data_IF_310411606803
#
_entry.id   IF_310411606803
#
_cell.length_a   1.000
_cell.length_b   1.000
_cell.length_c   1.000
_cell.angle_alpha   90.00
_cell.angle_beta   90.00
_cell.angle_gamma   90.00
#
_symmetry.space_group_name_H-M   'P 1'
#
loop_
_entity.id
_entity.type
_entity.pdbx_description
1 polymer ?
#
# COMPACT_ATOMS: atom_id res chain seq x y z
N UNK A 1 -145.06 -84.01 61.87
CA UNK A 1 -146.36 -84.22 61.87
C UNK A 1 -147.18 -85.37 62.65
N UNK A 2 -146.20 -86.23 62.96
CA UNK A 2 -146.82 -87.51 63.79
C UNK A 2 -147.08 -87.36 65.20
N UNK A 3 -146.24 -86.76 65.67
CA UNK A 3 -146.11 -86.37 67.07
C UNK A 3 -147.29 -85.41 67.68
N UNK A 4 -148.15 -84.47 66.32
CA UNK A 4 -149.06 -83.64 66.78
C UNK A 4 -150.55 -83.96 66.57
N UNK A 5 -150.37 -85.13 65.83
CA UNK A 5 -151.94 -85.82 65.97
C UNK A 5 -151.94 -86.47 67.10
N UNK A 6 -150.54 -87.43 67.55
CA UNK A 6 -150.75 -87.96 68.85
C UNK A 6 -151.26 -86.94 70.15
N UNK A 7 -150.72 -85.90 70.17
CA UNK A 7 -150.98 -84.71 71.39
C UNK A 7 -152.57 -84.21 71.06
N UNK A 8 -153.06 -84.26 69.83
CA UNK A 8 -154.29 -84.08 69.86
C UNK A 8 -154.83 -85.10 70.09
N UNK A 9 -154.89 -86.07 69.93
CA UNK A 9 -155.83 -87.63 70.30
C UNK A 9 -155.75 -87.68 71.82
N UNK A 10 -154.37 -87.54 72.62
CA UNK A 10 -154.58 -87.70 73.99
C UNK A 10 -155.19 -86.14 74.66
N UNK A 11 -155.02 -85.54 74.02
CA UNK A 11 -155.79 -83.88 74.52
C UNK A 11 -157.43 -84.36 74.49
N UNK A 12 -157.66 -84.79 73.29
CA UNK A 12 -159.40 -85.37 73.26
C UNK A 12 -159.33 -86.35 74.12
N UNK A 13 -158.70 -87.53 73.85
CA UNK A 13 -158.94 -88.32 75.03
C UNK A 13 -159.29 -87.89 76.51
N UNK A 14 -158.25 -87.15 76.80
CA UNK A 14 -158.17 -86.86 78.00
C UNK A 14 -159.54 -85.78 78.78
N UNK A 15 -159.84 -84.71 77.63
CA UNK A 15 -160.87 -83.95 77.64
C UNK A 15 -162.31 -84.95 77.97
N UNK A 16 -162.25 -85.54 77.13
CA UNK A 16 -163.19 -86.66 77.12
C UNK A 16 -164.05 -86.91 78.91
N UNK A 17 -162.74 -87.41 79.38
CA UNK A 17 -162.54 -88.46 80.62
C UNK A 17 -162.41 -86.80 81.45
N UNK A 18 -161.83 -85.93 81.40
CA UNK A 18 -162.32 -85.01 82.45
C UNK A 18 -163.96 -84.17 82.40
N UNK A 19 -164.32 -84.23 80.98
CA UNK A 19 -165.96 -83.85 81.20
C UNK A 19 -166.98 -84.58 81.53
N UNK A 20 -166.59 -85.57 81.88
CA UNK A 20 -167.42 -87.12 82.52
C UNK A 20 -167.22 -86.80 84.26
N UNK A 21 -166.10 -86.61 84.66
CA UNK A 21 -165.90 -86.28 86.23
C UNK A 21 -166.33 -85.29 86.51
N UNK A 22 -166.20 -83.68 85.39
CA UNK A 22 -167.41 -82.66 85.74
C UNK A 22 -168.26 -82.91 86.01
N UNK A 23 -169.04 -83.65 84.99
CA UNK A 23 -170.62 -83.73 84.87
C UNK A 23 -171.13 -84.49 86.11
N UNK A 24 -170.30 -85.59 86.50
CA UNK A 24 -170.02 -86.13 88.20
C UNK A 24 -170.33 -85.32 89.50
N UNK A 25 -169.47 -84.71 89.02
CA UNK A 25 -169.25 -83.67 90.26
C UNK A 25 -170.55 -82.60 90.34
N UNK A 26 -171.13 -81.89 89.37
CA UNK A 26 -172.02 -81.31 88.65
C UNK A 26 -173.33 -82.20 89.75
N UNK A 27 -173.31 -83.23 89.20
CA UNK A 27 -174.89 -83.77 89.63
C UNK A 27 -174.93 -84.38 91.50
N UNK A 28 -173.76 -84.90 91.54
CA UNK A 28 -173.39 -84.61 93.55
C UNK A 28 -173.84 -83.55 93.80
N UNK A 29 -172.85 -82.80 93.67
CA UNK A 29 -173.46 -81.27 94.34
C UNK A 29 -175.04 -81.06 94.18
N UNK A 30 -175.98 -81.71 93.35
CA UNK A 30 -177.50 -81.12 93.14
C UNK A 30 -178.15 -81.98 94.15
N UNK A 31 -177.66 -83.44 94.16
CA UNK A 31 -177.87 -84.05 95.00
C UNK A 31 -178.00 -83.68 96.22
N UNK A 32 -176.56 -83.54 97.47
CA UNK A 32 -176.61 -83.28 98.57
C UNK A 32 -177.11 -82.04 98.97
N UNK A 33 -178.08 -80.97 98.27
CA UNK A 33 -178.91 -79.87 98.45
C UNK A 33 -177.82 -78.52 99.12
N UNK A 34 -176.34 -78.95 98.41
CA UNK A 34 -175.40 -77.77 98.58
C UNK A 34 -175.84 -76.43 98.39
N UNK A 35 -175.96 -75.25 98.97
CA UNK A 35 -176.01 -74.08 98.47
C UNK A 35 -174.94 -73.29 98.72
N UNK A 36 -174.17 -72.60 97.31
CA UNK A 36 -172.85 -72.19 97.30
C UNK A 36 -173.77 -70.39 97.24
N UNK A 37 -173.56 -69.74 98.12
CA UNK A 37 -173.89 -67.85 98.26
C UNK A 37 -175.10 -67.98 98.05
N UNK A 38 -176.12 -69.12 98.64
CA UNK A 38 -177.79 -68.42 99.20
C UNK A 38 -178.37 -68.99 98.12
N UNK A 39 -177.78 -69.60 96.61
CA UNK A 39 -178.36 -70.20 95.49
C UNK A 39 -179.50 -71.53 95.27
N UNK A 40 -180.24 -71.39 94.87
CA UNK A 40 -181.57 -72.26 94.81
C UNK A 40 -180.46 -73.75 94.52
N UNK A 41 -180.48 -74.83 94.79
CA UNK A 41 -179.59 -76.22 94.94
C UNK A 41 -179.10 -76.58 93.36
N UNK A 42 -180.37 -75.87 92.15
CA UNK A 42 -180.24 -76.57 90.97
C UNK A 42 -179.47 -75.85 90.19
N UNK A 43 -179.38 -74.30 90.58
CA UNK A 43 -178.39 -72.92 89.99
C UNK A 43 -176.85 -73.25 90.33
N UNK A 44 -176.68 -73.79 91.45
CA UNK A 44 -175.54 -74.15 91.95
C UNK A 44 -174.14 -74.58 91.34
N UNK A 45 -175.40 -76.01 90.83
CA UNK A 45 -174.37 -77.09 89.91
C UNK A 45 -174.01 -76.45 88.65
N UNK A 46 -174.78 -75.52 87.67
CA UNK A 46 -174.44 -75.51 86.56
C UNK A 46 -173.45 -73.90 86.76
N UNK A 47 -173.51 -73.30 87.90
CA UNK A 47 -171.79 -72.32 87.66
C UNK A 47 -170.61 -73.32 88.05
N UNK A 48 -170.68 -74.45 88.96
CA UNK A 48 -169.75 -75.07 89.20
C UNK A 48 -168.78 -75.46 87.88
N UNK A 49 -169.90 -76.01 86.88
CA UNK A 49 -169.94 -76.63 85.46
C UNK A 49 -169.38 -75.85 84.73
N UNK A 50 -169.43 -74.56 84.36
CA UNK A 50 -168.72 -73.58 83.48
C UNK A 50 -167.51 -73.10 84.33
N UNK A 51 -167.62 -72.80 85.27
CA UNK A 51 -165.97 -73.15 86.21
C UNK A 51 -165.12 -74.05 86.12
N UNK A 52 -165.70 -75.56 86.07
CA UNK A 52 -164.80 -76.40 85.86
C UNK A 52 -164.00 -76.41 84.34
N UNK A 53 -165.47 -76.38 83.40
CA UNK A 53 -165.11 -76.38 81.73
C UNK A 53 -164.12 -75.37 81.56
N UNK A 54 -164.26 -73.79 82.21
CA UNK A 54 -162.66 -72.73 81.97
C UNK A 54 -161.77 -73.23 82.35
N UNK A 55 -161.39 -73.89 83.50
CA UNK A 55 -160.03 -74.35 84.32
C UNK A 55 -159.80 -75.90 83.12
N UNK A 56 -160.63 -76.56 82.36
CA UNK A 56 -160.23 -77.56 81.87
C UNK A 56 -159.26 -76.69 80.28
N UNK A 57 -160.52 -75.66 79.26
CA UNK A 57 -159.35 -75.45 78.31
C UNK A 57 -157.92 -74.57 78.94
N UNK A 58 -157.97 -74.28 80.31
CA UNK A 58 -156.73 -73.17 80.75
C UNK A 58 -155.99 -73.81 80.66
N UNK A 59 -156.30 -74.74 81.11
CA UNK A 59 -154.95 -76.09 81.56
C UNK A 59 -154.54 -76.90 80.42
N UNK A 60 -155.42 -76.87 79.10
CA UNK A 60 -154.78 -77.76 77.65
C UNK A 60 -154.27 -76.75 77.07
N UNK A 61 -154.44 -75.16 77.37
CA UNK A 61 -153.56 -74.00 76.60
C UNK A 61 -151.90 -74.07 77.61
N UNK A 62 -152.19 -74.17 78.89
CA UNK A 62 -151.02 -73.77 79.53
C UNK A 62 -150.09 -75.67 79.37
N UNK A 63 -150.47 -76.45 78.83
CA UNK A 63 -149.77 -77.59 78.50
C UNK A 63 -149.17 -77.00 76.93
N UNK A 64 -149.87 -76.91 76.19
CA UNK A 64 -149.66 -76.50 75.06
C UNK A 64 -148.29 -75.68 75.11
N UNK A 65 -148.31 -74.86 75.52
CA UNK A 65 -147.05 -73.81 75.86
C UNK A 65 -146.15 -74.27 76.82
N UNK A 66 -145.99 -75.55 77.56
CA UNK A 66 -145.47 -75.76 78.13
C UNK A 66 -144.40 -76.94 77.28
N UNK A 67 -145.40 -77.57 76.62
CA UNK A 67 -144.68 -78.59 75.67
C UNK A 67 -144.20 -78.19 74.34
N UNK A 68 -144.73 -77.40 73.94
CA UNK A 68 -144.38 -76.81 72.39
C UNK A 68 -143.11 -75.51 72.64
N UNK A 69 -141.87 -75.69 72.80
CA UNK A 69 -141.30 -74.69 72.46
C UNK A 69 -140.83 -73.64 71.72
N UNK A 70 -141.21 -74.03 70.24
CA UNK A 70 -141.92 -73.19 68.70
C UNK A 70 -142.46 -72.38 69.37
N UNK A 71 -143.94 -72.98 69.53
CA UNK A 71 -145.39 -71.73 70.27
C UNK A 71 -145.05 -71.15 70.98
N UNK A 72 -144.21 -70.92 72.18
CA UNK A 72 -143.84 -70.19 72.94
C UNK A 72 -142.80 -68.95 72.31
N UNK A 73 -141.97 -69.12 71.46
CA UNK A 73 -140.97 -68.60 70.66
C UNK A 73 -141.78 -67.67 69.61
N UNK A 74 -142.75 -68.56 68.89
CA UNK A 74 -143.30 -67.68 68.05
C UNK A 74 -144.46 -66.71 68.64
N UNK A 75 -145.47 -67.07 69.69
CA UNK A 75 -145.74 -66.27 70.77
C UNK A 75 -145.67 -65.25 71.60
N UNK A 76 -144.47 -65.68 72.06
CA UNK A 76 -143.52 -64.38 72.68
C UNK A 76 -142.79 -63.75 71.77
N UNK A 77 -141.86 -64.07 71.37
CA UNK A 77 -140.32 -63.60 71.11
C UNK A 77 -140.07 -63.24 69.72
N UNK A 78 -141.42 -63.08 68.40
CA UNK A 78 -141.15 -62.80 67.57
C UNK A 78 -140.62 -61.39 67.13
N UNK A 79 -141.24 -60.49 68.00
CA UNK A 79 -140.67 -59.16 67.87
C UNK A 79 -139.35 -58.73 67.96
N UNK A 80 -138.94 -59.45 69.29
CA UNK A 80 -137.14 -58.94 69.19
C UNK A 80 -136.75 -59.86 68.24
N UNK A 81 -136.65 -61.13 68.10
CA UNK A 81 -135.90 -61.57 66.67
C UNK A 81 -135.88 -60.91 65.31
N UNK A 82 -137.23 -60.22 65.12
CA UNK A 82 -137.12 -59.28 63.75
C UNK A 82 -136.46 -57.79 63.75
N UNK A 83 -136.34 -57.32 65.60
CA UNK A 83 -135.63 -56.29 65.92
C UNK A 83 -134.06 -56.55 65.84
N UNK A 84 -133.78 -58.08 66.16
CA UNK A 84 -132.37 -58.38 65.63
C UNK A 84 -131.92 -58.12 64.51
N UNK A 85 -132.47 -58.95 63.58
CA UNK A 85 -132.95 -59.19 62.33
C UNK A 85 -132.68 -57.85 61.82
N UNK A 86 -133.01 -56.91 62.27
CA UNK A 86 -133.03 -55.88 61.21
C UNK A 86 -131.81 -54.59 61.72
N UNK A 87 -131.54 -54.81 62.73
CA UNK A 87 -130.38 -54.41 63.71
C UNK A 87 -129.09 -54.84 62.51
N UNK A 88 -128.78 -56.29 62.80
CA UNK A 88 -127.89 -57.01 61.88
C UNK A 88 -127.79 -56.36 60.71
N UNK A 89 -128.63 -56.33 59.72
CA UNK A 89 -128.85 -55.39 58.26
C UNK A 89 -128.24 -54.43 58.05
N UNK A 90 -128.90 -53.55 58.80
CA UNK A 90 -128.53 -52.09 59.31
C UNK A 90 -126.93 -51.66 59.49
N UNK A 91 -126.61 -53.04 60.42
CA UNK A 91 -125.02 -53.19 60.52
C UNK A 91 -124.40 -53.62 59.20
N UNK A 92 -124.66 -54.61 59.10
CA UNK A 92 -124.31 -55.00 57.68
C UNK A 92 -124.33 -53.78 56.43
N UNK A 93 -125.19 -53.27 56.16
CA UNK A 93 -125.14 -52.16 55.52
C UNK A 93 -124.06 -50.94 55.84
N UNK A 94 -124.01 -50.68 56.94
CA UNK A 94 -123.17 -49.66 57.58
C UNK A 94 -121.45 -50.12 56.86
N UNK A 95 -121.03 -51.07 57.49
CA UNK A 95 -119.92 -51.75 56.91
C UNK A 95 -119.73 -51.80 55.72
N UNK A 96 -120.41 -52.16 55.09
CA UNK A 96 -120.32 -52.43 53.27
C UNK A 96 -120.55 -50.87 53.02
N UNK A 97 -120.65 -50.02 53.86
CA UNK A 97 -120.83 -48.26 53.20
C UNK A 97 -119.25 -48.12 53.98
N UNK A 98 -118.90 -48.67 54.65
CA UNK A 98 -117.64 -47.95 55.43
C UNK A 98 -116.55 -48.39 54.43
N UNK A 99 -116.74 -49.87 53.90
CA UNK A 99 -115.90 -50.80 53.05
C UNK A 99 -115.62 -49.94 51.54
N UNK A 100 -117.10 -50.04 51.46
CA UNK A 100 -116.77 -49.07 49.53
C UNK A 100 -116.32 -47.83 50.06
N UNK A 101 -116.94 -46.92 51.27
CA UNK A 101 -116.10 -45.65 51.31
C UNK A 101 -114.27 -45.53 51.53
N UNK A 102 -113.84 -46.62 52.12
CA UNK A 102 -112.27 -47.10 52.15
C UNK A 102 -111.78 -47.46 50.85
N UNK A 103 -112.32 -48.37 50.72
CA UNK A 103 -111.55 -48.79 48.97
C UNK A 103 -111.93 -47.92 47.71
N UNK A 104 -112.72 -46.67 48.02
CA UNK A 104 -112.72 -45.53 47.51
C UNK A 104 -111.11 -44.28 47.39
N UNK A 105 -111.20 -44.55 49.03
CA UNK A 105 -109.77 -43.17 49.73
C UNK A 105 -108.61 -44.35 49.20
N UNK A 106 -109.07 -45.98 49.31
CA UNK A 106 -107.40 -46.66 48.96
C UNK A 106 -106.93 -46.59 47.43
N UNK A 107 -108.21 -46.41 46.25
CA UNK A 107 -108.02 -46.25 44.95
C UNK A 107 -107.39 -44.75 44.90
N UNK A 108 -108.24 -43.42 45.38
CA UNK A 108 -107.71 -42.44 45.59
C UNK A 108 -106.18 -42.07 45.79
N UNK A 109 -105.79 -42.66 46.70
CA UNK A 109 -104.33 -42.76 46.97
C UNK A 109 -103.48 -43.34 46.42
N UNK A 110 -103.91 -44.43 46.26
CA UNK A 110 -103.19 -45.08 44.67
C UNK A 110 -102.86 -44.32 43.67
N UNK A 111 -104.14 -43.60 43.22
CA UNK A 111 -103.51 -42.91 42.18
C UNK A 111 -102.93 -41.96 42.40
N UNK A 112 -103.07 -41.03 43.27
CA UNK A 112 -102.20 -40.07 43.60
C UNK A 112 -100.99 -40.91 43.94
N UNK A 113 -100.11 -41.63 44.53
CA UNK A 113 -99.18 -42.34 44.58
C UNK A 113 -98.01 -42.82 43.57
N UNK A 114 -99.59 -43.37 42.32
CA UNK A 114 -98.90 -43.52 40.85
C UNK A 114 -98.51 -42.36 40.24
N UNK A 115 -99.11 -41.32 40.38
CA UNK A 115 -98.82 -39.55 40.01
C UNK A 115 -97.69 -39.31 40.60
N UNK A 116 -97.48 -39.31 41.93
CA UNK A 116 -95.90 -38.84 42.48
C UNK A 116 -94.88 -39.55 42.16
N UNK A 117 -95.04 -40.60 41.91
CA UNK A 117 -93.92 -41.81 41.27
C UNK A 117 -93.33 -41.40 39.72
N UNK A 118 -95.01 -40.77 39.06
CA UNK A 118 -94.31 -40.44 38.07
C UNK A 118 -93.89 -39.17 37.88
N UNK A 119 -94.21 -37.85 38.87
CA UNK A 119 -93.51 -36.95 38.39
C UNK A 119 -92.10 -37.06 39.48
N UNK A 120 -91.66 -37.95 39.51
CA UNK A 120 -90.67 -38.16 40.65
C UNK A 120 -89.55 -38.67 39.54
N UNK A 121 -90.04 -39.92 38.75
CA UNK A 121 -89.52 -40.14 37.29
C UNK A 121 -89.41 -39.11 36.87
N UNK A 122 -90.08 -38.00 36.05
CA UNK A 122 -89.76 -37.01 35.69
C UNK A 122 -88.75 -35.62 36.08
N UNK A 123 -88.79 -35.78 37.06
CA UNK A 123 -87.98 -34.85 37.47
C UNK A 123 -86.98 -35.07 38.07
N UNK A 124 -87.17 -36.44 38.48
CA UNK A 124 -85.24 -37.08 38.42
C UNK A 124 -84.61 -36.77 36.89
N UNK A 125 -85.77 -37.24 35.94
CA UNK A 125 -84.43 -37.31 34.04
C UNK A 125 -84.77 -35.97 34.07
N UNK A 126 -85.36 -34.90 34.65
CA UNK A 126 -84.64 -33.32 34.44
C UNK A 126 -83.63 -33.31 34.99
N UNK A 127 -83.70 -33.61 36.09
CA UNK A 127 -82.29 -32.93 36.89
C UNK A 127 -81.15 -34.00 36.83
N UNK A 128 -81.62 -34.75 36.15
CA UNK A 128 -80.19 -35.91 35.35
C UNK A 128 -79.90 -34.68 33.76
N UNK A 129 -80.92 -34.27 33.17
CA UNK A 129 -80.28 -33.68 31.98
C UNK A 129 -79.41 -31.99 32.20
N UNK A 130 -80.05 -31.82 33.57
CA UNK A 130 -79.45 -30.14 34.29
C UNK A 130 -77.98 -30.59 34.27
N UNK A 131 -78.10 -31.88 34.85
CA UNK A 131 -76.72 -32.02 35.99
C UNK A 131 -75.73 -32.44 34.06
N UNK A 132 -76.35 -33.12 33.22
CA UNK A 132 -75.44 -33.11 32.37
C UNK A 132 -75.20 -31.90 31.38
N UNK A 133 -76.07 -31.04 31.26
CA UNK A 133 -75.91 -29.73 30.80
C UNK A 133 -74.66 -28.89 31.77
N UNK A 134 -75.59 -28.60 32.83
CA UNK A 134 -73.97 -28.02 33.76
C UNK A 134 -72.32 -28.44 33.52
N UNK A 135 -72.68 -29.91 33.24
CA UNK A 135 -70.67 -30.44 33.50
C UNK A 135 -70.64 -30.17 32.29
N UNK A 136 -70.77 -30.35 31.03
CA UNK A 136 -70.79 -29.76 29.50
C UNK A 136 -70.19 -28.37 29.89
N UNK A 137 -71.27 -27.59 30.10
CA UNK A 137 -71.32 -26.04 30.44
C UNK A 137 -69.60 -25.81 30.98
N UNK A 138 -69.29 -26.51 32.10
CA UNK A 138 -68.32 -26.53 32.87
C UNK A 138 -67.26 -26.84 32.35
N UNK A 139 -67.31 -27.94 31.29
CA UNK A 139 -66.49 -28.42 30.52
C UNK A 139 -65.73 -26.89 29.26
N UNK A 140 -67.23 -26.67 28.85
CA UNK A 140 -66.77 -25.43 27.90
C UNK A 140 -65.94 -24.42 28.58
N UNK A 141 -66.49 -24.10 29.75
CA UNK A 141 -66.07 -22.88 30.45
C UNK A 141 -64.59 -22.99 30.74
N UNK A 142 -64.01 -24.76 30.95
CA UNK A 142 -62.47 -25.06 31.63
C UNK A 142 -61.74 -24.37 29.78
N UNK A 143 -62.39 -25.65 28.77
CA UNK A 143 -61.66 -25.04 27.46
C UNK A 143 -61.61 -23.50 27.53
N UNK A 144 -62.73 -22.64 27.32
CA UNK A 144 -62.77 -21.27 27.00
C UNK A 144 -61.55 -20.66 27.68
N UNK A 145 -61.28 -20.66 29.08
CA UNK A 145 -60.48 -20.21 30.04
C UNK A 145 -59.06 -20.57 29.20
N UNK A 146 -58.87 -21.96 29.37
CA UNK A 146 -57.57 -22.26 28.84
C UNK A 146 -57.41 -21.81 27.52
N UNK A 147 -57.94 -21.78 26.19
CA UNK A 147 -57.91 -20.75 25.14
C UNK A 147 -57.61 -19.31 25.39
N UNK A 148 -58.23 -18.79 26.50
CA UNK A 148 -57.79 -17.45 26.61
C UNK A 148 -56.84 -17.16 26.96
N UNK A 149 -56.24 -18.10 27.78
CA UNK A 149 -54.84 -18.23 28.74
C UNK A 149 -53.61 -18.23 27.93
N UNK A 150 -53.91 -19.24 26.63
CA UNK A 150 -53.13 -19.60 25.66
C UNK A 150 -53.02 -18.13 24.55
N UNK A 151 -53.87 -17.34 24.26
CA UNK A 151 -53.89 -16.08 23.70
C UNK A 151 -53.74 -15.03 24.22
N UNK A 152 -53.93 -15.02 25.87
CA UNK A 152 -52.81 -13.91 26.72
C UNK A 152 -51.62 -14.33 26.30
N UNK A 153 -50.69 -15.43 26.62
CA UNK A 153 -49.72 -15.43 26.09
C UNK A 153 -48.97 -15.64 24.95
N UNK A 154 -49.40 -15.75 23.94
CA UNK A 154 -49.17 -15.50 22.68
C UNK A 154 -49.27 -14.05 22.42
N UNK A 155 -50.29 -13.28 22.72
CA UNK A 155 -50.42 -11.72 22.83
C UNK A 155 -48.87 -10.98 23.67
N UNK A 156 -48.63 -11.90 24.41
CA UNK A 156 -47.65 -11.16 25.73
C UNK A 156 -46.17 -11.15 24.75
N UNK A 157 -46.00 -12.30 23.99
CA UNK A 157 -45.33 -13.45 23.23
C UNK A 157 -44.77 -12.04 22.23
N UNK A 158 -45.86 -11.81 21.65
CA UNK A 158 -45.99 -10.85 20.45
C UNK A 158 -45.48 -9.23 20.57
N UNK A 159 -46.37 -9.05 22.13
CA UNK A 159 -45.86 -7.37 22.42
C UNK A 159 -44.31 -7.19 22.82
N UNK A 160 -43.94 -8.60 23.42
CA UNK A 160 -42.54 -8.75 23.79
C UNK A 160 -41.63 -8.72 22.38
N UNK A 161 -41.75 -9.44 20.97
CA UNK A 161 -41.18 -9.09 19.81
C UNK A 161 -41.22 -7.81 19.34
N UNK A 162 -42.55 -7.08 19.64
CA UNK A 162 -42.51 -5.96 18.89
C UNK A 162 -41.78 -4.87 20.02
N UNK A 163 -41.54 -4.73 20.93
CA UNK A 163 -40.67 -4.14 21.50
C UNK A 163 -39.05 -4.72 21.28
N UNK A 164 -38.77 -5.85 20.82
CA UNK A 164 -37.59 -6.33 20.37
C UNK A 164 -37.28 -5.81 18.66
N UNK A 165 -38.26 -5.50 17.82
CA UNK A 165 -38.25 -4.62 16.72
C UNK A 165 -37.68 -3.41 16.77
N UNK A 166 -38.65 -2.96 17.82
CA UNK A 166 -38.41 -1.48 18.21
C UNK A 166 -37.04 -1.09 17.93
N UNK A 167 -36.16 -2.44 19.36
CA UNK A 167 -34.84 -1.81 19.65
C UNK A 167 -34.22 -1.78 18.40
N UNK A 168 -34.66 -2.49 17.81
CA UNK A 168 -33.62 -3.08 16.52
C UNK A 168 -33.51 -1.63 15.51
N UNK A 169 -35.34 -1.26 15.08
CA UNK A 169 -34.94 -0.45 13.97
C UNK A 169 -34.08 0.91 14.83
N UNK A 170 -34.22 1.27 16.11
CA UNK A 170 -33.08 2.71 16.93
C UNK A 170 -32.18 2.34 16.74
N UNK A 171 -31.27 1.14 16.61
CA UNK A 171 -30.00 0.15 16.89
C UNK A 171 -29.92 0.71 15.04
N UNK A 172 -30.51 0.11 14.48
CA UNK A 172 -30.11 0.47 12.90
C UNK A 172 -29.99 1.80 12.63
N UNK A 173 -31.14 2.49 13.07
CA UNK A 173 -31.49 4.20 12.81
C UNK A 173 -29.75 4.69 12.89
N UNK A 174 -29.38 4.84 14.29
CA UNK A 174 -28.31 5.19 15.00
C UNK A 174 -27.00 4.71 14.32
N UNK A 175 -26.74 3.41 13.74
CA UNK A 175 -25.64 3.06 12.79
C UNK A 175 -25.80 3.42 11.37
N UNK A 176 -26.95 3.57 11.03
CA UNK A 176 -27.43 4.80 9.40
C UNK A 176 -26.74 6.19 9.67
N UNK A 177 -26.99 6.61 10.33
CA UNK A 177 -26.27 8.08 10.84
C UNK A 177 -24.77 8.04 11.27
N UNK A 178 -24.47 7.25 11.71
CA UNK A 178 -22.97 6.65 11.74
C UNK A 178 -22.31 6.99 10.87
N UNK A 179 -22.56 5.86 9.73
CA UNK A 179 -22.36 5.51 8.30
C UNK A 179 -22.81 6.79 7.57
N UNK A 180 -23.50 7.53 7.34
CA UNK A 180 -23.65 8.83 6.82
C UNK A 180 -22.79 9.99 6.97
N UNK A 181 -22.36 9.85 8.54
CA UNK A 181 -21.16 10.97 8.91
C UNK A 181 -19.64 10.76 8.44
N UNK A 182 -19.70 9.03 8.40
CA UNK A 182 -18.06 8.50 7.58
C UNK A 182 -18.15 8.60 6.65
N UNK A 183 -18.94 8.31 5.67
CA UNK A 183 -19.07 8.49 4.46
C UNK A 183 -18.79 10.12 3.81
N UNK A 184 -19.33 11.09 4.77
CA UNK A 184 -19.47 12.44 4.70
C UNK A 184 -17.77 13.15 4.72
N UNK A 185 -17.22 12.41 6.09
CA UNK A 185 -15.61 12.34 6.32
C UNK A 185 -15.06 12.16 4.94
N UNK A 186 -15.35 10.72 4.96
CA UNK A 186 -14.50 10.01 3.70
C UNK A 186 -14.22 10.83 2.20
N UNK A 187 -15.94 11.60 2.35
CA UNK A 187 -15.66 12.05 0.85
C UNK A 187 -14.89 13.53 1.01
N UNK A 188 -14.84 14.21 1.98
CA UNK A 188 -14.32 15.56 2.82
C UNK A 188 -12.78 14.92 2.49
N UNK A 189 -12.07 14.02 2.99
CA UNK A 189 -10.74 13.60 2.58
C UNK A 189 -10.54 13.56 1.43
N UNK A 190 -11.41 12.33 0.44
CA UNK A 190 -11.15 12.15 -0.92
C UNK A 190 -10.94 14.03 -1.43
N UNK A 191 -11.85 14.81 -1.33
CA UNK A 191 -11.91 15.38 -2.35
C UNK A 191 -10.64 16.55 -1.93
N UNK A 192 -9.98 16.56 -0.70
CA UNK A 192 -8.77 17.39 -0.65
C UNK A 192 -7.22 16.62 -0.62
N UNK A 193 -7.79 15.53 -0.78
CA UNK A 193 -6.35 14.51 -1.17
C UNK A 193 -6.25 14.81 -3.22
N UNK A 194 -7.65 15.00 -3.66
CA UNK A 194 -7.57 15.20 -5.14
C UNK A 194 -6.88 16.97 -5.74
N UNK A 195 -7.51 17.59 -4.61
CA UNK A 195 -7.59 19.11 -4.89
C UNK A 195 -5.80 19.04 -4.24
N UNK A 196 -4.79 18.51 -3.62
CA UNK A 196 -3.59 18.58 -3.48
C UNK A 196 -2.89 17.83 -4.73
N UNK A 197 -3.29 17.16 -5.33
CA UNK A 197 -2.57 15.88 -6.60
C UNK A 197 -2.77 16.85 -7.50
N UNK A 198 -4.11 17.84 -8.09
CA UNK A 198 -4.48 18.77 -9.16
C UNK A 198 -3.26 19.56 -8.96
N UNK A 199 -3.19 20.54 -7.88
CA UNK A 199 -2.27 21.46 -7.82
C UNK A 199 -0.37 20.80 -7.78
N UNK A 200 -0.11 19.45 -7.37
CA UNK A 200 0.79 18.80 -7.89
C UNK A 200 1.19 18.95 -9.43
N UNK A 201 0.46 18.60 -9.59
CA UNK A 201 0.22 18.03 -11.46
C UNK A 201 0.07 19.10 -11.96
N UNK A 202 -0.37 20.48 -12.18
CA UNK A 202 -0.16 21.71 -12.17
C UNK A 202 0.92 22.68 -11.78
N UNK A 203 1.82 22.43 -10.58
CA UNK A 203 3.16 23.15 -10.43
C UNK A 203 4.16 22.01 -11.73
N UNK A 204 3.93 20.55 -11.91
CA UNK A 204 4.96 19.55 -12.61
C UNK A 204 4.76 20.21 -13.76
N UNK A 205 3.51 20.33 -14.80
CA UNK A 205 3.44 20.39 -16.02
C UNK A 205 4.13 22.39 -16.23
N UNK A 206 4.22 23.12 -15.27
CA UNK A 206 4.72 24.42 -15.20
C UNK A 206 6.32 24.22 -15.16
N UNK A 207 6.73 22.99 -14.29
CA UNK A 207 8.18 22.75 -14.38
C UNK A 207 8.71 22.26 -15.91
N UNK A 208 8.09 21.13 -16.34
CA UNK A 208 7.99 20.60 -17.44
C UNK A 208 8.28 21.19 -18.31
N UNK A 209 7.45 22.64 -18.69
CA UNK A 209 7.04 23.54 -19.74
C UNK A 209 8.61 25.05 -19.50
N UNK A 210 8.63 25.12 -18.46
CA UNK A 210 9.79 25.31 -18.65
C UNK A 210 11.14 24.67 -18.51
N UNK A 211 11.61 23.19 -18.21
CA UNK A 211 12.63 22.67 -19.18
C UNK A 211 12.24 22.78 -20.11
N UNK A 212 11.06 22.30 -20.75
CA UNK A 212 11.50 22.10 -22.52
C UNK A 212 11.92 23.54 -22.88
N UNK A 213 11.30 24.72 -22.63
CA UNK A 213 12.33 26.05 -23.04
C UNK A 213 13.78 25.84 -23.12
N UNK A 214 13.85 25.79 -21.89
CA UNK A 214 15.36 25.47 -21.54
C UNK A 214 16.46 24.46 -22.70
N UNK A 215 15.78 23.29 -23.22
CA UNK A 215 16.32 21.95 -23.61
C UNK A 215 16.28 23.04 -24.94
N UNK A 216 15.44 23.54 -25.70
CA UNK A 216 15.29 24.52 -26.69
C UNK A 216 16.24 25.86 -27.06
N UNK A 217 16.40 26.25 -26.11
CA UNK A 217 17.25 27.08 -26.29
C UNK A 217 19.31 26.48 -26.11
N UNK A 218 19.15 24.96 -25.29
CA UNK A 218 20.62 24.16 -25.64
C UNK A 218 20.71 23.94 -26.96
N UNK A 219 19.52 23.40 -27.46
CA UNK A 219 19.32 22.46 -28.57
C UNK A 219 20.11 23.79 -29.65
N UNK A 220 19.20 24.99 -29.57
CA UNK A 220 19.95 25.99 -30.49
C UNK A 220 21.41 26.55 -30.59
N UNK A 221 21.95 26.12 -29.35
CA UNK A 221 23.72 26.93 -29.10
C UNK A 221 24.47 25.59 -29.14
N UNK A 222 23.84 24.52 -29.02
CA UNK A 222 24.70 22.56 -30.18
C UNK A 222 24.84 23.25 -31.01
N UNK A 223 23.70 23.06 -31.97
CA UNK A 223 23.62 23.51 -33.01
C UNK A 223 24.89 24.80 -33.96
N UNK A 224 24.67 25.66 -33.27
CA UNK A 224 25.83 27.24 -33.01
C UNK A 224 26.81 26.50 -33.59
N UNK A 225 27.13 26.02 -32.07
CA UNK A 225 28.25 25.14 -31.77
C UNK A 225 28.78 24.07 -32.62
N UNK A 226 28.01 23.47 -33.10
CA UNK A 226 28.64 22.45 -33.92
C UNK A 226 29.03 23.01 -35.41
N UNK A 227 27.80 23.70 -35.80
CA UNK A 227 28.58 24.82 -37.07
C UNK A 227 29.86 25.63 -36.68
N UNK A 228 30.09 25.89 -35.51
CA UNK A 228 31.48 26.52 -35.37
C UNK A 228 32.18 25.62 -35.30
N UNK A 229 32.49 23.91 -35.11
CA UNK A 229 33.57 23.33 -35.22
C UNK A 229 33.68 22.99 -36.68
N UNK A 230 32.76 22.64 -37.39
CA UNK A 230 33.32 22.30 -38.94
C UNK A 230 33.79 23.31 -39.30
N UNK A 231 33.47 24.96 -39.20
CA UNK A 231 34.37 25.74 -39.86
C UNK A 231 35.19 25.91 -39.64
N UNK A 232 35.53 24.81 -37.99
CA UNK A 232 37.16 24.92 -37.69
C UNK A 232 38.29 24.24 -37.93
N UNK A 233 37.28 23.34 -38.73
CA UNK A 233 37.95 22.11 -39.25
C UNK A 233 38.25 22.39 -40.19
N UNK A 234 37.55 23.07 -41.70
CA UNK A 234 37.73 23.47 -42.57
C UNK A 234 39.07 24.43 -42.31
N UNK A 235 38.72 25.54 -41.56
CA UNK A 235 40.04 26.42 -41.29
C UNK A 235 41.42 25.74 -41.20
N UNK A 236 41.44 25.10 -40.21
CA UNK A 236 42.83 23.84 -39.92
C UNK A 236 42.97 22.77 -41.19
N UNK A 237 42.40 22.04 -41.68
CA UNK A 237 42.54 21.61 -42.50
C UNK A 237 43.24 22.51 -43.83
N UNK A 238 42.99 23.63 -43.73
CA UNK A 238 43.15 24.51 -45.39
C UNK A 238 44.65 24.83 -44.87
N UNK A 239 44.29 25.37 -43.12
CA UNK A 239 45.99 25.75 -42.71
C UNK A 239 47.56 24.84 -42.52
N UNK A 240 46.60 23.12 -42.40
CA UNK A 240 47.57 22.26 -42.37
C UNK A 240 47.93 22.19 -43.91
N UNK A 241 46.87 21.93 -45.33
CA UNK A 241 47.98 21.94 -46.78
C UNK A 241 48.40 23.12 -46.79
N UNK A 242 48.46 24.43 -45.97
CA UNK A 242 49.33 25.52 -46.82
C UNK A 242 50.57 25.34 -45.69
N UNK A 243 50.47 24.80 -44.55
CA UNK A 243 52.06 24.51 -44.02
C UNK A 243 52.54 23.43 -44.57
N UNK A 244 51.82 22.52 -45.36
CA UNK A 244 52.58 21.50 -46.05
C UNK A 244 53.18 21.62 -47.47
N UNK A 245 52.46 22.83 -47.69
CA UNK A 245 53.03 23.46 -49.21
C UNK A 245 54.36 24.41 -48.67
N UNK A 246 54.00 25.35 -47.86
CA UNK A 246 54.95 26.01 -47.00
C UNK A 246 56.75 25.09 -47.49
N UNK A 247 56.68 24.40 -46.47
CA UNK A 247 57.53 22.98 -45.83
C UNK A 247 58.03 22.58 -46.92
N UNK A 248 57.24 22.44 -47.88
CA UNK A 248 57.98 21.88 -49.35
C UNK A 248 58.55 23.00 -50.33
N UNK A 249 57.94 24.21 -50.29
CA UNK A 249 58.60 25.22 -50.94
C UNK A 249 60.31 25.83 -50.21
N UNK A 250 60.24 25.66 -48.71
CA UNK A 250 61.32 25.69 -47.90
C UNK A 250 62.52 24.91 -48.30
N UNK A 251 61.93 23.51 -48.24
CA UNK A 251 62.63 22.73 -48.06
C UNK A 251 63.65 22.71 -49.47
N UNK A 252 62.92 23.16 -50.85
CA UNK A 252 62.94 23.31 -52.43
C UNK A 252 63.97 24.33 -52.24
N UNK A 253 63.82 25.69 -51.30
CA UNK A 253 64.58 26.56 -50.83
C UNK A 253 65.75 26.25 -50.55
N UNK A 254 65.93 25.41 -49.53
CA UNK A 254 67.36 25.14 -48.79
C UNK A 254 68.05 24.23 -49.51
N UNK A 255 67.78 23.44 -50.38
CA UNK A 255 68.41 22.37 -50.89
C UNK A 255 69.16 23.12 -52.18
N UNK A 256 68.09 24.27 -52.91
CA UNK A 256 68.64 24.86 -53.66
C UNK A 256 69.86 25.68 -54.06
N UNK A 257 69.99 26.71 -52.39
CA UNK A 257 70.74 27.85 -51.89
C UNK A 257 71.93 27.72 -51.26
N UNK A 258 71.51 26.08 -49.83
CA UNK A 258 72.66 26.53 -48.46
C UNK A 258 73.03 24.84 -49.16
N UNK A 259 73.12 23.75 -49.83
CA UNK A 259 73.57 22.97 -50.26
C UNK A 259 74.99 22.92 -50.95
N UNK A 260 75.28 24.15 -51.49
CA UNK A 260 76.10 24.36 -52.28
C UNK A 260 76.80 24.94 -52.45
N UNK A 261 77.15 26.05 -51.13
CA UNK A 261 77.77 27.27 -51.43
C UNK A 261 79.36 26.93 -50.64
N UNK A 262 80.09 27.14 -51.63
CA UNK A 262 81.71 26.67 -50.95
C UNK A 262 82.69 27.71 -50.72
N UNK A 263 82.76 29.01 -51.57
CA UNK A 263 83.50 29.89 -51.30
C UNK A 263 82.66 31.18 -51.01
N UNK A 264 82.89 32.00 -50.44
CA UNK A 264 82.04 33.48 -49.76
C UNK A 264 83.04 34.31 -50.40
N UNK A 265 82.44 35.18 -50.90
CA UNK A 265 82.50 36.97 -51.45
C UNK A 265 83.83 37.36 -50.12
N UNK A 266 85.04 37.41 -50.47
CA UNK A 266 85.88 38.25 -49.83
C UNK A 266 86.63 37.11 -48.80
N UNK A 267 86.46 36.13 -49.06
CA UNK A 267 87.45 34.66 -48.61
C UNK A 267 88.45 34.66 -49.04
N UNK A 268 89.83 35.10 -47.89
CA UNK A 268 91.32 34.51 -48.42
C UNK A 268 91.10 33.18 -48.94
N UNK A 269 91.64 33.10 -50.39
CA UNK A 269 92.40 31.84 -50.62
C UNK A 269 93.73 31.90 -50.78
N UNK A 270 94.67 32.92 -50.23
CA UNK A 270 95.81 32.73 -50.00
C UNK A 270 96.15 33.97 -49.43
N UNK A 271 97.35 34.01 -48.65
CA UNK A 271 97.97 35.20 -48.25
C UNK A 271 99.34 34.58 -48.06
N UNK A 272 100.71 35.65 -48.29
CA UNK A 272 101.81 35.40 -48.01
C UNK A 272 102.69 36.45 -47.84
N UNK A 273 103.75 36.73 -46.92
CA UNK A 273 104.63 37.91 -46.80
C UNK A 273 105.87 37.58 -47.84
N UNK A 274 105.80 38.88 -48.50
CA UNK A 274 106.75 38.79 -49.39
C UNK A 274 107.88 39.64 -49.39
N UNK A 275 109.15 39.86 -49.50
CA UNK A 275 110.47 40.92 -49.66
C UNK A 275 111.00 40.47 -50.39
N UNK A 276 111.18 41.42 -51.46
CA UNK A 276 111.12 41.64 -53.01
C UNK A 276 112.33 42.69 -53.72
N UNK A 277 113.67 42.90 -54.13
CA UNK A 277 114.12 43.74 -54.04
C UNK A 277 114.42 43.76 -56.10
N UNK A 278 113.81 42.89 -56.75
CA UNK A 278 114.03 42.70 -58.34
C UNK A 278 112.70 42.36 -58.81
N UNK A 279 112.11 42.63 -59.72
CA UNK A 279 111.23 42.73 -60.59
C UNK A 279 110.27 41.04 -60.93
N UNK A 280 111.83 40.50 -61.03
CA UNK A 280 111.43 38.74 -61.55
C UNK A 280 111.55 37.95 -60.25
N UNK A 281 111.64 38.13 -59.06
CA UNK A 281 111.88 37.63 -58.12
C UNK A 281 110.24 37.86 -57.27
N UNK A 282 109.58 39.56 -57.77
CA UNK A 282 108.30 39.94 -57.14
C UNK A 282 107.92 38.75 -57.76
N UNK A 283 107.67 38.71 -59.69
CA UNK A 283 106.75 38.24 -60.15
C UNK A 283 106.91 36.88 -60.17
N UNK A 284 107.44 36.22 -59.78
CA UNK A 284 107.50 34.78 -58.97
C UNK A 284 106.53 34.22 -58.01
N UNK A 285 107.07 35.12 -57.08
CA UNK A 285 106.43 35.15 -55.79
C UNK A 285 105.05 35.29 -55.79
N UNK A 286 104.83 36.28 -56.71
CA UNK A 286 102.93 36.58 -57.05
C UNK A 286 102.61 35.29 -57.26
N UNK A 287 103.11 34.74 -58.93
CA UNK A 287 102.54 33.47 -59.52
C UNK A 287 102.33 32.12 -58.50
N UNK A 288 103.44 31.69 -57.78
CA UNK A 288 103.54 31.22 -56.48
C UNK A 288 101.97 31.06 -55.42
N UNK A 289 102.12 32.49 -54.99
CA UNK A 289 101.33 32.44 -54.01
C UNK A 289 99.34 32.81 -54.87
N UNK A 290 99.06 32.65 -55.74
CA UNK A 290 98.05 32.34 -56.64
C UNK A 290 97.68 31.02 -57.37
N UNK A 291 98.97 30.11 -57.15
CA UNK A 291 99.18 28.41 -57.76
C UNK A 291 98.54 28.11 -55.99
N UNK A 292 99.09 28.34 -55.03
CA UNK A 292 98.30 28.42 -53.81
C UNK A 292 97.21 28.80 -53.61
N UNK A 293 96.36 30.06 -54.04
CA UNK A 293 95.40 30.27 -53.91
C UNK A 293 94.76 28.96 -54.63
N UNK A 294 94.67 29.03 -56.33
CA UNK A 294 94.52 27.95 -56.91
C UNK A 294 94.00 26.57 -56.22
N UNK A 295 95.21 25.86 -55.73
CA UNK A 295 95.15 24.49 -55.19
C UNK A 295 93.54 24.92 -53.65
N UNK A 296 93.63 26.12 -52.87
CA UNK A 296 93.24 26.05 -52.01
C UNK A 296 91.26 26.20 -52.45
N UNK A 297 91.25 27.04 -53.60
CA UNK A 297 90.13 26.89 -54.15
C UNK A 297 89.51 25.61 -54.81
N UNK A 298 90.28 24.95 -55.68
CA UNK A 298 89.79 23.49 -55.94
C UNK A 298 89.10 22.78 -54.81
N UNK A 299 90.48 22.61 -53.53
CA UNK A 299 89.91 21.78 -52.20
C UNK A 299 88.63 22.07 -51.74
N UNK A 300 88.29 23.38 -51.39
CA UNK A 300 86.60 23.74 -51.49
C UNK A 300 85.41 23.67 -52.21
N UNK A 301 85.94 23.66 -53.32
CA UNK A 301 84.77 23.95 -54.40
C UNK A 301 84.74 22.26 -55.29
N UNK A 302 85.56 21.52 -55.00
CA UNK A 302 85.72 20.03 -55.16
C UNK A 302 84.27 19.18 -54.44
N UNK A 303 83.76 18.29 -55.45
CA UNK A 303 82.41 17.88 -54.32
C UNK A 303 83.30 16.63 -53.27
N UNK A 304 82.46 16.57 -52.67
CA UNK A 304 82.77 15.44 -51.18
C UNK A 304 82.62 14.12 -51.86
N UNK A 305 84.10 13.94 -52.18
CA UNK A 305 84.25 11.93 -52.09
C UNK A 305 84.76 12.16 -53.91
N UNK A 306 85.12 13.44 -54.64
CA UNK A 306 85.81 13.31 -55.31
C UNK A 306 87.55 13.61 -55.30
N UNK A 307 88.23 13.48 -56.17
CA UNK A 307 89.70 13.79 -55.85
C UNK A 307 89.91 15.32 -56.31
N UNK A 308 90.35 16.41 -55.81
CA UNK A 308 90.57 17.79 -56.40
C UNK A 308 91.32 17.38 -57.38
N UNK A 309 90.71 17.97 -58.68
CA UNK A 309 91.00 18.20 -60.09
C UNK A 309 92.55 19.14 -59.56
N UNK A 310 93.61 19.16 -59.92
CA UNK A 310 94.37 20.71 -60.29
C UNK A 310 94.01 21.44 -61.33
N UNK A 311 92.89 21.57 -61.15
CA UNK A 311 92.44 23.14 -62.20
C UNK A 311 92.59 23.97 -62.27
N UNK A 312 93.11 24.89 -63.21
CA UNK A 312 93.28 26.15 -63.54
C UNK A 312 91.75 26.98 -62.96
N UNK A 313 91.41 27.10 -61.82
CA UNK A 313 89.96 27.75 -61.49
C UNK A 313 89.91 29.27 -61.40
N UNK A 314 91.63 29.98 -60.70
CA UNK A 314 91.84 31.35 -60.70
C UNK A 314 91.82 31.77 -62.48
N UNK A 315 91.84 33.20 -62.78
CA UNK A 315 91.66 33.18 -64.16
C UNK A 315 92.99 34.22 -64.21
N UNK A 316 94.16 33.83 -64.12
CA UNK A 316 95.49 34.63 -64.01
C UNK A 316 95.58 35.81 -65.17
N UNK A 317 95.51 37.15 -65.08
CA UNK A 317 95.76 38.37 -65.93
C UNK A 317 97.41 38.62 -65.98
N UNK A 318 97.84 38.66 -67.07
CA UNK A 318 99.30 39.20 -67.01
C UNK A 318 99.52 40.64 -66.54
N UNK A 319 98.55 41.38 -66.77
CA UNK A 319 98.20 42.74 -66.47
C UNK A 319 97.94 42.61 -64.58
N UNK A 320 97.04 41.99 -64.15
CA UNK A 320 97.15 41.78 -62.81
C UNK A 320 98.39 41.54 -61.92
N UNK A 321 99.07 40.53 -62.49
CA UNK A 321 100.66 39.84 -62.10
C UNK A 321 101.86 40.86 -62.16
N UNK A 322 101.33 41.90 -62.98
CA UNK A 322 102.44 42.85 -63.28
C UNK A 322 102.42 44.10 -62.31
N UNK A 323 100.46 44.53 -62.07
CA UNK A 323 100.94 45.88 -61.12
C UNK A 323 101.12 45.41 -59.86
N UNK A 324 100.53 44.25 -59.39
CA UNK A 324 101.10 43.68 -58.17
C UNK A 324 102.93 43.56 -57.94
N UNK A 325 103.03 43.09 -59.01
CA UNK A 325 105.28 43.24 -58.76
C UNK A 325 105.63 44.27 -58.84
N UNK A 326 104.75 45.38 -59.39
CA UNK A 326 105.68 46.30 -59.39
C UNK A 326 104.93 47.52 -57.67
N UNK A 327 104.42 47.09 -57.49
CA UNK A 327 103.48 47.43 -56.05
C UNK A 327 104.46 47.41 -55.27
N UNK A 328 105.00 45.73 -55.16
CA UNK A 328 105.47 45.35 -54.11
C UNK A 328 107.37 45.13 -54.31
N UNK A 329 108.00 46.20 -55.65
CA UNK A 329 109.33 45.99 -55.73
C UNK A 329 109.89 47.36 -55.50
N UNK A 330 110.05 47.25 -54.04
CA UNK A 330 110.74 48.30 -53.36
C UNK A 330 111.75 48.09 -52.51
N UNK A 331 111.95 46.91 -52.12
CA UNK A 331 112.48 46.14 -51.09
C UNK A 331 111.95 46.30 -49.38
N UNK A 332 110.95 46.78 -49.01
CA UNK A 332 109.73 46.47 -48.49
C UNK A 332 109.32 45.37 -48.03
N UNK A 333 108.69 44.59 -46.93
CA UNK A 333 107.81 43.29 -47.17
C UNK A 333 106.68 43.75 -46.93
N UNK A 334 105.79 42.92 -47.90
CA UNK A 334 104.08 43.33 -48.38
C UNK A 334 103.41 41.89 -48.09
N UNK A 335 102.57 42.07 -47.10
CA UNK A 335 101.47 40.95 -47.42
C UNK A 335 100.96 41.23 -48.53
N UNK A 336 100.56 39.72 -49.41
CA UNK A 336 100.04 39.86 -50.55
C UNK A 336 98.84 38.99 -50.44
N UNK A 337 97.74 39.30 -50.58
CA UNK A 337 96.51 38.32 -50.67
C UNK A 337 95.74 37.97 -51.80
N UNK A 338 95.31 36.86 -51.52
CA UNK A 338 93.97 36.77 -52.80
C UNK A 338 92.61 36.15 -52.50
N UNK A 339 91.78 36.99 -52.40
CA UNK A 339 90.41 36.98 -52.22
C UNK A 339 89.52 35.98 -53.32
N UNK A 340 88.54 35.50 -52.98
CA UNK A 340 87.37 35.30 -53.79
C UNK A 340 86.95 36.26 -54.24
N UNK A 341 86.55 36.42 -55.33
CA UNK A 341 85.53 38.16 -55.71
C UNK A 341 84.08 37.45 -55.88
N UNK A 342 83.40 36.28 -55.18
CA UNK A 342 82.36 36.24 -55.35
C UNK A 342 81.62 35.00 -54.39
N UNK A 343 80.69 34.65 -54.38
CA UNK A 343 80.01 33.22 -54.04
C UNK A 343 80.27 32.36 -54.98
N UNK A 344 80.68 31.59 -54.35
CA UNK A 344 80.67 30.33 -55.55
C UNK A 344 80.13 28.98 -55.12
N UNK A 345 79.78 28.06 -56.06
CA UNK A 345 79.33 26.66 -55.19
C UNK A 345 80.14 25.76 -55.81
N UNK A 346 80.04 24.71 -54.66
CA UNK A 346 80.51 23.52 -55.87
C UNK A 346 80.52 23.11 -57.03
N UNK A 347 81.33 22.56 -58.04
CA UNK A 347 81.61 22.26 -58.96
C UNK A 347 81.96 23.29 -60.34
N UNK A 348 81.96 24.55 -59.81
CA UNK A 348 82.10 26.02 -60.73
C UNK A 348 83.79 25.72 -61.10
N UNK A 349 83.85 25.24 -62.49
CA UNK A 349 84.97 25.54 -63.13
C UNK A 349 85.81 26.85 -63.44
N UNK A 350 85.54 27.66 -62.93
CA UNK A 350 86.30 29.07 -62.97
C UNK A 350 85.65 30.37 -62.05
N UNK A 351 86.86 30.56 -61.41
CA UNK A 351 86.26 31.98 -60.32
C UNK A 351 87.17 32.91 -60.35
N UNK A 352 86.09 34.41 -60.04
CA UNK A 352 87.21 35.56 -59.93
C UNK A 352 88.23 36.17 -59.13
N UNK A 353 88.85 36.51 -58.68
CA UNK A 353 89.35 36.64 -57.87
C UNK A 353 89.64 37.86 -57.35
N UNK A 354 90.36 39.08 -56.42
CA UNK A 354 90.89 39.94 -56.22
C UNK A 354 91.59 39.87 -55.82
N UNK A 355 93.31 40.64 -55.40
CA UNK A 355 94.58 40.48 -55.18
C UNK A 355 94.89 41.95 -54.77
N UNK A 356 95.50 41.65 -53.36
CA UNK A 356 96.12 43.15 -52.90
C UNK A 356 97.53 42.94 -52.10
N UNK A 357 98.21 44.15 -52.12
CA UNK A 357 99.37 43.90 -51.50
C UNK A 357 99.33 44.86 -50.77
N UNK A 358 99.47 44.74 -49.20
CA UNK A 358 100.06 45.98 -48.35
C UNK A 358 101.07 46.11 -47.55
N UNK A 359 102.09 47.20 -46.97
CA UNK A 359 103.05 46.67 -46.21
C UNK A 359 102.98 46.12 -44.87
N UNK A 360 104.00 45.26 -44.99
CA UNK A 360 103.95 45.08 -43.55
C UNK A 360 104.37 45.57 -42.33
N UNK A 361 103.78 46.13 -41.93
CA UNK A 361 104.01 46.71 -40.68
C UNK A 361 103.61 46.69 -39.55
N UNK A 362 104.05 46.97 -38.37
CA UNK A 362 103.98 46.63 -36.97
C UNK A 362 102.45 47.26 -36.65
N UNK A 363 101.79 46.18 -36.29
CA UNK A 363 100.00 47.10 -36.21
C UNK A 363 99.72 46.81 -34.53
N UNK A 364 100.83 45.79 -33.96
CA UNK A 364 99.98 45.97 -32.00
C UNK A 364 101.84 45.72 -31.54
N UNK A 365 101.85 46.30 -31.00
CA UNK A 365 103.33 46.03 -29.88
C UNK A 365 102.83 44.81 -28.68
N UNK A 366 104.16 44.49 -28.75
CA UNK A 366 103.70 43.16 -27.38
C UNK A 366 103.69 43.99 -25.83
N UNK A 367 102.61 43.63 -25.32
CA UNK A 367 102.08 44.28 -24.10
C UNK A 367 100.55 45.11 -24.61
N UNK A 368 100.76 45.76 -25.66
CA UNK A 368 99.80 46.80 -25.88
C UNK A 368 98.35 46.22 -25.43
N UNK A 369 97.26 46.88 -25.29
CA UNK A 369 96.27 46.71 -25.07
C UNK A 369 95.18 46.45 -26.55
N UNK A 370 94.90 45.67 -26.67
CA UNK A 370 93.51 45.65 -27.82
C UNK A 370 92.49 45.52 -26.82
N UNK A 371 91.84 45.23 -26.06
CA UNK A 371 90.30 45.40 -25.83
C UNK A 371 90.51 45.48 -24.01
N UNK A 372 89.31 46.43 -23.24
CA UNK A 372 88.79 46.07 -22.11
C UNK A 372 87.75 46.16 -21.44
N UNK A 373 87.18 44.99 -20.64
CA UNK A 373 86.10 45.19 -20.09
C UNK A 373 85.99 44.98 -18.64
N UNK A 374 84.95 45.05 -17.84
CA UNK A 374 85.10 44.71 -16.11
C UNK A 374 83.61 43.44 -16.43
N UNK A 375 84.49 42.54 -15.16
CA UNK A 375 83.69 41.62 -14.95
C UNK A 375 83.34 41.25 -13.57
N UNK A 376 81.89 41.18 -12.73
CA UNK A 376 81.90 41.51 -11.45
C UNK A 376 80.89 39.95 -11.01
N UNK A 377 82.01 38.42 -10.48
CA UNK A 377 81.64 37.51 -10.49
C UNK A 377 80.74 37.04 -9.33
N UNK A 378 80.09 38.67 -8.68
CA UNK A 378 79.52 37.95 -7.39
C UNK A 378 77.71 38.89 -8.29
N UNK A 379 77.75 39.73 -9.56
CA UNK A 379 76.76 39.97 -9.50
C UNK A 379 76.44 39.50 -10.95
N UNK A 380 77.27 38.97 -12.03
CA UNK A 380 77.15 38.24 -13.28
C UNK A 380 77.06 36.66 -12.88
N UNK A 381 76.17 36.08 -13.62
CA UNK A 381 76.05 34.49 -13.78
C UNK A 381 77.03 33.90 -14.83
N UNK A 382 77.40 32.68 -14.62
CA UNK A 382 78.41 32.08 -15.76
C UNK A 382 78.21 32.57 -17.34
N UNK A 383 76.77 32.83 -17.74
CA UNK A 383 76.16 33.21 -18.86
C UNK A 383 76.72 34.45 -18.94
N UNK A 384 77.04 35.58 -18.23
CA UNK A 384 77.01 36.84 -18.66
C UNK A 384 78.52 37.09 -18.60
N UNK A 385 79.53 36.48 -17.97
CA UNK A 385 80.69 36.38 -17.42
C UNK A 385 81.61 35.55 -19.21
N UNK A 386 80.84 34.61 -19.50
CA UNK A 386 80.91 34.04 -21.06
C UNK A 386 81.01 34.98 -22.06
N UNK A 387 80.28 35.62 -22.05
CA UNK A 387 78.94 36.69 -22.74
C UNK A 387 79.88 37.96 -22.94
N UNK A 388 80.79 38.40 -21.47
CA UNK A 388 81.82 39.10 -21.87
C UNK A 388 83.03 38.64 -21.54
N UNK A 389 83.54 37.86 -21.99
CA UNK A 389 85.06 37.22 -22.23
C UNK A 389 84.76 37.15 -24.21
N UNK A 390 83.56 36.94 -24.48
CA UNK A 390 83.37 36.79 -26.05
C UNK A 390 82.97 37.91 -26.76
N UNK A 391 82.68 38.63 -25.99
CA UNK A 391 82.29 40.51 -26.59
C UNK A 391 83.70 40.78 -26.24
N UNK A 392 84.71 40.67 -25.48
CA UNK A 392 86.32 40.91 -25.15
C UNK A 392 86.92 40.81 -26.36
N UNK A 393 86.67 39.24 -26.37
CA UNK A 393 87.55 38.87 -27.87
C UNK A 393 87.11 39.17 -29.40
N UNK A 394 85.82 39.25 -29.26
CA UNK A 394 85.30 40.05 -30.41
C UNK A 394 85.48 41.60 -30.79
N UNK A 395 85.61 42.24 -29.89
CA UNK A 395 86.05 43.63 -30.12
C UNK A 395 87.20 43.69 -30.42
N UNK A 396 88.72 42.81 -29.44
CA UNK A 396 89.63 42.63 -29.33
C UNK A 396 90.01 41.83 -31.53
N UNK A 397 88.99 41.29 -32.23
CA UNK A 397 89.16 40.57 -33.14
C UNK A 397 88.29 41.71 -34.18
N UNK A 398 87.79 42.55 -33.79
CA UNK A 398 86.93 43.80 -34.87
C UNK A 398 88.28 44.79 -34.48
N UNK A 399 89.17 44.58 -33.68
CA UNK A 399 89.87 46.03 -33.79
C UNK A 399 90.69 45.49 -34.49
N UNK A 400 91.74 44.26 -34.15
CA UNK A 400 92.69 43.61 -35.26
C UNK A 400 92.28 44.03 -36.81
N UNK A 401 91.16 43.55 -36.97
CA UNK A 401 90.38 43.39 -38.76
C UNK A 401 90.58 44.64 -39.03
N UNK A 402 90.10 45.98 -37.90
CA UNK A 402 90.25 47.47 -38.74
C UNK A 402 91.29 47.84 -38.74
N UNK A 403 92.50 47.44 -38.13
CA UNK A 403 93.91 47.75 -37.76
C UNK A 403 94.77 47.45 -38.64
N UNK A 404 93.86 46.58 -39.76
CA UNK A 404 94.34 45.33 -41.52
C UNK A 404 95.44 44.59 -40.90
N UNK A 405 94.92 43.48 -39.92
CA UNK A 405 95.64 42.17 -39.30
C UNK A 405 94.83 41.34 -40.38
N UNK A 406 95.84 40.47 -41.14
CA UNK A 406 95.35 39.07 -42.17
C UNK A 406 95.05 38.14 -41.78
N UNK A 407 95.74 37.58 -41.12
CA UNK A 407 95.39 35.74 -40.37
C UNK A 407 94.85 35.95 -39.76
N UNK A 408 93.90 36.44 -39.04
CA UNK A 408 92.93 36.98 -37.55
C UNK A 408 93.53 36.89 -36.88
N UNK A 409 92.87 36.44 -35.35
CA UNK A 409 92.86 36.35 -34.37
C UNK A 409 92.95 34.96 -33.57
N UNK A 410 94.71 34.31 -33.14
CA UNK A 410 94.87 33.25 -32.63
C UNK A 410 94.56 33.08 -31.32
N UNK A 411 93.79 32.70 -30.76
CA UNK A 411 93.50 32.14 -29.36
C UNK A 411 94.23 31.20 -28.96
N UNK A 412 94.94 31.82 -27.65
CA UNK A 412 95.56 30.47 -27.00
C UNK A 412 94.76 29.55 -25.95
N UNK A 413 94.83 28.59 -25.86
CA UNK A 413 94.62 27.04 -25.57
C UNK A 413 93.73 26.85 -24.06
N UNK A 414 94.10 28.42 -23.30
CA UNK A 414 93.79 28.49 -22.01
C UNK A 414 92.50 29.27 -21.54
N UNK A 415 91.50 29.33 -22.23
CA UNK A 415 90.43 30.40 -22.20
C UNK A 415 89.49 29.61 -21.30
N UNK A 416 89.50 28.60 -21.56
CA UNK A 416 88.69 27.73 -20.25
C UNK A 416 89.19 27.91 -19.40
N UNK A 417 90.35 27.56 -19.08
CA UNK A 417 91.02 28.05 -17.80
C UNK A 417 90.54 29.26 -17.15
N UNK A 418 90.87 30.10 -17.90
CA UNK A 418 91.05 31.81 -17.57
C UNK A 418 89.52 31.91 -17.00
N UNK A 419 88.14 31.63 -17.53
CA UNK A 419 87.14 31.62 -17.29
C UNK A 419 86.85 30.70 -15.81
N UNK A 420 87.53 29.42 -15.88
CA UNK A 420 87.37 28.87 -14.54
C UNK A 420 88.02 29.79 -13.40
N UNK A 421 88.83 30.67 -13.21
CA UNK A 421 89.62 31.43 -12.61
C UNK A 421 88.42 32.65 -11.92
N UNK A 422 88.37 33.22 -13.39
CA UNK A 422 87.22 33.98 -12.84
C UNK A 422 85.99 34.10 -12.34
N UNK A 423 85.86 33.19 -12.01
CA UNK A 423 84.12 32.52 -11.57
C UNK A 423 84.52 32.33 -10.24
N UNK A 424 85.96 32.24 -10.06
CA UNK A 424 86.38 32.17 -8.50
C UNK A 424 86.73 33.36 -7.70
N UNK A 425 86.67 34.12 -8.22
CA UNK A 425 87.22 35.66 -8.07
C UNK A 425 85.71 36.33 -7.11
N UNK A 426 86.03 36.91 -6.07
CA UNK A 426 85.09 37.46 -5.56
C UNK A 426 84.86 38.64 -5.16
N UNK A 427 85.62 39.78 -5.78
CA UNK A 427 85.42 40.86 -6.25
C UNK A 427 85.53 41.64 -8.05
N UNK A 428 85.01 42.78 -8.27
CA UNK A 428 84.94 43.31 -9.70
C UNK A 428 86.31 43.38 -10.15
N UNK A 429 86.72 43.06 -11.42
CA UNK A 429 87.71 42.67 -11.98
C UNK A 429 87.79 43.34 -13.31
N UNK A 430 88.97 44.41 -13.51
CA UNK A 430 89.53 44.59 -15.17
C UNK A 430 89.95 43.28 -16.02
N UNK A 431 89.46 43.17 -16.76
CA UNK A 431 89.89 42.05 -17.86
C UNK A 431 90.75 42.90 -19.25
N UNK A 432 91.85 42.91 -19.37
CA UNK A 432 92.12 43.28 -21.02
C UNK A 432 92.55 42.66 -21.71
N UNK A 433 92.00 42.16 -22.50
CA UNK A 433 93.44 41.55 -23.59
C UNK A 433 94.47 42.22 -24.27
N UNK A 434 95.59 41.58 -23.95
CA UNK A 434 96.91 42.34 -24.53
C UNK A 434 97.38 41.05 -26.04
N UNK A 435 98.42 42.13 -26.86
CA UNK A 435 99.00 41.63 -27.66
C UNK A 435 100.16 40.74 -27.18
N UNK A 436 100.36 39.44 -27.48
CA UNK A 436 101.16 38.69 -26.83
C UNK A 436 102.70 38.76 -27.31
N UNK A 437 102.77 39.28 -28.68
CA UNK A 437 104.34 39.67 -29.05
C UNK A 437 103.35 40.45 -30.21
N UNK A 438 104.90 41.01 -30.32
CA UNK A 438 104.89 42.23 -32.23
C UNK A 438 104.02 41.72 -32.79
N UNK A 439 102.90 42.10 -33.46
CA UNK A 439 102.03 41.47 -34.35
C UNK A 439 101.71 43.04 -35.57
N UNK A 440 102.40 42.09 -36.73
CA UNK A 440 102.34 42.64 -38.00
C UNK A 440 101.41 42.72 -38.71
N UNK A 441 101.31 43.21 -40.22
CA UNK A 441 99.69 43.77 -40.45
C UNK A 441 99.42 42.14 -41.51
N UNK A 442 100.51 40.96 -41.55
CA UNK A 442 100.48 39.79 -41.62
C UNK A 442 99.56 38.87 -40.79
N UNK A 443 99.69 38.99 -39.57
CA UNK A 443 99.06 38.29 -38.50
C UNK A 443 99.85 36.90 -38.16
N UNK A 444 99.33 35.73 -37.67
CA UNK A 444 98.13 36.07 -36.93
C UNK A 444 98.12 36.55 -35.88
N UNK A 445 97.20 37.93 -34.69
CA UNK A 445 97.22 38.58 -33.85
C UNK A 445 97.27 37.27 -32.22
N UNK A 446 98.22 36.87 -31.57
CA UNK A 446 98.32 35.83 -30.66
C UNK A 446 97.66 36.86 -29.80
N UNK A 447 96.37 36.44 -28.52
CA UNK A 447 95.95 37.89 -27.69
C UNK A 447 96.37 37.20 -26.24
N UNK A 448 96.37 37.14 -25.09
CA UNK A 448 96.75 36.87 -23.62
C UNK A 448 95.59 37.74 -22.93
N UNK A 449 94.58 37.54 -22.31
CA UNK A 449 94.06 37.67 -21.17
C UNK A 449 94.69 38.40 -19.93
N UNK A 450 94.70 39.21 -19.82
CA UNK A 450 95.05 39.76 -18.10
C UNK A 450 93.28 40.06 -17.19
N UNK A 451 93.74 39.42 -16.08
CA UNK A 451 92.77 40.14 -14.96
C UNK A 451 93.43 40.77 -13.97
N UNK A 452 92.85 41.46 -13.85
CA UNK A 452 93.55 42.92 -12.74
C UNK A 452 92.51 43.35 -11.95
N UNK A 453 93.05 43.82 -10.90
CA UNK A 453 92.40 43.85 -9.41
C UNK A 453 93.33 44.91 -8.77
N UNK A 454 93.10 46.24 -8.28
CA UNK A 454 93.32 47.79 -8.27
C UNK A 454 94.74 47.99 -8.49
N UNK A 455 94.79 47.53 -10.01
CA UNK A 455 95.98 47.76 -11.11
C UNK A 455 97.10 46.87 -11.19
N UNK A 456 96.76 45.54 -10.22
CA UNK A 456 97.78 44.55 -10.02
C UNK A 456 97.00 43.17 -11.00
N UNK A 457 97.99 42.73 -11.97
CA UNK A 457 97.78 41.23 -12.54
C UNK A 457 97.26 40.10 -11.64
N UNK A 458 96.11 39.92 -11.32
CA UNK A 458 95.80 38.50 -10.57
C UNK A 458 96.37 37.63 -11.23
N UNK A 459 95.66 36.65 -12.32
CA UNK A 459 95.77 36.13 -13.06
C UNK A 459 95.72 35.99 -14.76
N UNK A 460 96.42 35.16 -15.48
CA UNK A 460 95.97 35.47 -17.18
C UNK A 460 96.38 34.02 -17.84
N UNK A 461 96.07 34.31 -18.94
CA UNK A 461 96.09 33.13 -19.82
C UNK A 461 97.46 32.89 -19.96
#
# INVERSE_FOLDING_TARGET
MTTGYILIAAILILGGVIATVGDRIGTRVGKARLSLFNLRPKKTAVLVTIFTGGLISASTLGILFAADEKLRQGVFELEDIQKELRNKREQLKIAENEKSQVETELNTARTEQTKAERDLQRINKSLQAANAKQKATQTQLQQTQSQLSEIVNQYQEALTELQSVYDQIETLQAAIEELKLERKRLYTEAKTAIDQRDRKIAQLDRLIKKRNQEIALREQVITTRESRVQELERQQNYLEQEVARLEKYYQSYRDLRLGKLALVRNQVLAADVVRVNQVSAARQAIIQLLQVANQNANLQLTEPGEKPTNKQLLRITEEGVEQLSRKINDGREYVVRVFSAGNYVRGENQIEFFADAAPNQLVFSQGEILATTTADPQTMTSYQLSQRLDLLISASEFRARNAGIVEGVLREGAHLRFFLQLRQYDQPLEIKAIAMEDTYTAGPLRIKLLAIFNGVVVFST
#
